data_IF_707176563439
#
_entry.id   IF_707176563439
#
_cell.length_a   1.000
_cell.length_b   1.000
_cell.length_c   1.000
_cell.angle_alpha   90.00
_cell.angle_beta   90.00
_cell.angle_gamma   90.00
#
_symmetry.space_group_name_H-M   'P 1'
#
loop_
_entity.id
_entity.type
_entity.pdbx_description
1 polymer ?
#
# COMPACT_ATOMS: atom_id res chain seq x y z
N UNK A 1 20.71 6.81 -8.66
CA UNK A 1 19.13 7.64 -8.10
C UNK A 1 18.92 7.15 -8.34
N UNK A 2 17.69 6.18 -7.87
CA UNK A 2 16.71 5.16 -7.44
C UNK A 2 15.80 6.37 -7.28
N UNK A 3 14.82 6.86 -7.48
CA UNK A 3 13.52 7.32 -7.16
C UNK A 3 12.41 6.85 -6.79
N UNK A 4 12.50 7.00 -5.33
CA UNK A 4 11.31 6.52 -4.17
C UNK A 4 10.25 7.15 -4.76
N UNK A 5 9.08 5.73 -5.42
CA UNK A 5 8.07 6.29 -6.22
C UNK A 5 7.08 6.93 -5.33
N UNK A 6 6.49 8.43 -5.39
CA UNK A 6 6.28 9.30 -3.84
C UNK A 6 4.41 8.90 -4.85
N UNK A 7 4.56 8.22 -3.25
CA UNK A 7 2.73 8.50 -2.97
C UNK A 7 1.91 9.60 -2.77
N UNK A 8 1.18 10.10 -3.76
CA UNK A 8 0.58 11.28 -4.09
C UNK A 8 -0.85 11.24 -3.72
N UNK A 9 -1.61 10.72 -4.13
CA UNK A 9 -2.95 10.69 -3.45
C UNK A 9 -3.25 9.44 -3.32
N UNK A 10 -4.21 8.94 -2.56
CA UNK A 10 -5.02 7.89 -1.95
C UNK A 10 -6.59 8.12 -2.58
N UNK A 11 -6.87 7.63 -3.74
CA UNK A 11 -8.01 7.51 -4.65
C UNK A 11 -9.07 6.65 -3.89
N UNK A 12 -9.06 5.61 -3.28
CA UNK A 12 -9.88 4.24 -3.25
C UNK A 12 -9.70 3.50 -2.14
N UNK A 13 -10.13 3.27 -0.92
CA UNK A 13 -9.85 2.51 0.06
C UNK A 13 -10.97 1.95 -0.06
N UNK A 14 -10.69 0.47 0.52
CA UNK A 14 -11.73 -0.47 0.89
C UNK A 14 -11.04 -1.46 1.88
N UNK A 15 -10.98 -0.98 3.06
CA UNK A 15 -10.89 -1.60 4.09
C UNK A 15 -11.39 -2.73 4.80
N UNK A 16 -11.28 -3.79 5.11
CA UNK A 16 -11.84 -5.07 6.12
C UNK A 16 -11.07 -5.46 6.93
N UNK A 17 -11.46 -5.99 8.07
CA UNK A 17 -10.59 -6.08 9.45
C UNK A 17 -10.65 -7.72 9.13
N UNK A 18 -11.59 -8.35 9.03
CA UNK A 18 -11.47 -9.87 8.80
C UNK A 18 -11.01 -10.49 7.33
N UNK A 19 -11.11 -9.76 6.15
CA UNK A 19 -10.74 -10.01 4.95
C UNK A 19 -9.68 -8.82 4.15
N UNK A 20 -9.27 -9.11 3.18
CA UNK A 20 -8.28 -8.36 2.37
C UNK A 20 -8.83 -6.43 2.10
N UNK A 21 -7.79 -5.92 2.16
CA UNK A 21 -8.25 -4.06 2.43
C UNK A 21 -8.16 -3.83 0.66
N UNK A 22 -8.12 -3.49 0.07
CA UNK A 22 -7.76 -2.72 -1.41
C UNK A 22 -8.14 -1.39 -1.44
N UNK A 23 -6.64 -0.94 -1.61
CA UNK A 23 -6.72 0.35 -1.74
C UNK A 23 -6.05 0.52 -3.37
N UNK A 24 -6.38 2.17 -3.75
CA UNK A 24 -6.08 1.91 -5.00
C UNK A 24 -4.77 3.95 -4.63
N UNK A 25 -4.14 4.29 -5.68
CA UNK A 25 -3.29 5.07 -5.09
C UNK A 25 -2.60 5.56 -6.43
N UNK A 26 -2.27 6.73 -6.60
CA UNK A 26 -1.69 8.16 -7.52
C UNK A 26 -0.41 7.95 -7.20
N UNK A 27 0.54 7.47 -7.71
CA UNK A 27 1.71 7.14 -7.47
C UNK A 27 2.87 8.01 -8.82
N UNK A 28 3.41 9.30 -8.27
CA UNK A 28 4.25 10.17 -9.32
C UNK A 28 3.47 10.92 -10.47
N UNK A 29 2.26 11.27 -9.73
CA UNK A 29 1.12 12.31 -10.55
C UNK A 29 0.75 11.35 -11.66
N UNK A 30 1.39 10.34 -12.20
CA UNK A 30 0.66 9.63 -13.23
C UNK A 30 0.33 8.49 -13.58
N UNK A 31 0.67 7.38 -12.50
CA UNK A 31 0.90 6.06 -12.23
C UNK A 31 -0.12 5.38 -11.18
N UNK A 32 -1.06 4.53 -11.96
CA UNK A 32 -2.55 3.96 -10.84
C UNK A 32 -2.01 2.81 -9.87
N UNK A 33 -1.68 2.66 -9.14
CA UNK A 33 -1.39 2.01 -8.62
C UNK A 33 -2.49 0.46 -7.41
N UNK A 34 -2.27 -0.71 -7.58
CA UNK A 34 -3.79 -0.95 -6.86
C UNK A 34 -2.98 -2.02 -5.69
N UNK A 35 -3.18 -1.69 -4.24
CA UNK A 35 -2.57 -2.42 -3.57
C UNK A 35 -2.96 -3.22 -2.29
N UNK A 36 -2.84 -4.87 -2.60
CA UNK A 36 -3.67 -5.36 -1.61
C UNK A 36 -2.82 -5.73 -0.08
N UNK A 37 -4.00 -5.60 0.64
CA UNK A 37 -3.25 -6.04 1.75
C UNK A 37 -4.06 -7.06 2.76
N UNK A 38 -3.00 -7.92 3.11
CA UNK A 38 -3.79 -9.19 3.97
C UNK A 38 -4.51 -8.17 5.66
N UNK A 39 -5.13 -9.16 6.01
CA UNK A 39 -5.91 -8.67 7.20
C UNK A 39 -5.12 -9.32 8.61
N UNK A 40 -5.05 -8.22 9.26
CA UNK A 40 -3.97 -8.32 10.49
C UNK A 40 -2.52 -7.60 9.87
N UNK A 41 -2.28 -7.35 8.82
CA UNK A 41 -0.74 -6.39 8.46
C UNK A 41 -0.96 -5.50 9.16
N UNK A 42 -1.86 -4.12 9.28
CA UNK A 42 -2.28 -2.64 9.96
C UNK A 42 -3.60 -2.93 10.31
N UNK A 43 -3.22 -1.63 11.26
CA UNK A 43 -4.75 -1.38 12.03
C UNK A 43 -5.70 -0.59 11.40
N UNK A 44 -6.94 -0.81 11.61
CA UNK A 44 -7.86 -0.34 10.84
C UNK A 44 -8.16 0.83 11.10
N UNK A 45 -7.52 2.33 12.05
CA UNK A 45 -7.28 3.29 12.11
C UNK A 45 -5.99 3.65 11.00
N UNK A 46 -5.20 2.97 10.96
CA UNK A 46 -4.04 3.21 10.05
C UNK A 46 -4.41 3.06 8.70
N UNK A 47 -5.23 2.16 7.97
CA UNK A 47 -5.87 2.13 7.16
C UNK A 47 -6.94 2.74 6.60
N UNK A 48 -7.47 3.41 7.51
CA UNK A 48 -8.72 4.15 6.88
C UNK A 48 -7.88 5.90 7.35
N UNK A 49 -7.20 6.06 7.54
CA UNK A 49 -6.79 7.62 7.42
C UNK A 49 -5.39 7.32 6.79
N UNK A 50 -5.24 7.97 5.49
CA UNK A 50 -4.69 8.12 4.04
C UNK A 50 -3.46 8.59 4.79
N UNK A 51 -2.93 9.69 5.63
CA UNK A 51 -1.25 9.82 6.08
C UNK A 51 -0.67 8.96 6.89
N UNK A 52 -1.71 8.56 7.73
CA UNK A 52 -1.14 6.78 8.27
C UNK A 52 -0.96 5.75 7.15
N UNK A 53 -1.68 5.34 6.65
CA UNK A 53 -1.39 4.72 5.47
C UNK A 53 -0.21 4.39 4.49
N UNK A 54 -0.36 5.84 4.00
CA UNK A 54 1.49 6.11 3.11
C UNK A 54 2.76 6.59 4.41
N UNK A 55 2.58 6.32 5.70
CA UNK A 55 3.46 6.21 6.26
C UNK A 55 4.17 4.79 7.16
N UNK A 56 3.06 3.77 7.14
CA UNK A 56 3.08 2.08 7.18
C UNK A 56 3.35 1.50 5.82
N UNK A 57 3.11 1.87 4.79
CA UNK A 57 3.19 1.21 3.72
C UNK A 57 4.70 1.13 3.53
N UNK A 58 5.32 -0.07 2.76
CA UNK A 58 6.71 -0.16 2.96
C UNK A 58 7.13 0.10 1.34
N UNK A 59 8.57 0.51 1.16
CA UNK A 59 9.10 1.26 -0.22
C UNK A 59 8.24 0.53 -1.57
N UNK A 60 7.84 1.18 -2.07
CA UNK A 60 7.13 0.83 -3.10
C UNK A 60 8.31 0.29 -4.68
N UNK A 61 8.10 -1.27 -4.99
CA UNK A 61 9.05 -1.21 -6.12
C UNK A 61 9.46 -0.47 -7.14
N UNK A 62 10.63 -0.38 -7.91
CA UNK A 62 10.92 0.66 -8.79
C UNK A 62 10.33 -0.28 -10.12
N UNK A 63 9.47 0.36 -10.94
CA UNK A 63 9.25 0.01 -12.07
C UNK A 63 7.61 0.22 -12.48
N UNK A 64 7.08 -0.47 -13.85
CA UNK A 64 6.18 -0.69 -14.30
C UNK A 64 4.71 -1.39 -13.73
N UNK A 65 4.74 -1.56 -12.62
CA UNK A 65 3.87 -2.80 -11.83
C UNK A 65 2.31 -2.01 -11.77
N UNK A 66 1.42 -2.80 -11.42
CA UNK A 66 0.26 -2.14 -11.30
C UNK A 66 -0.64 -2.62 -10.09
N UNK A 67 -0.11 -3.81 -10.08
CA UNK A 67 -0.57 -4.59 -8.60
C UNK A 67 0.05 -5.22 -8.06
N UNK A 68 0.00 -4.58 -6.76
CA UNK A 68 0.85 -5.30 -5.38
C UNK A 68 0.26 -5.90 -4.28
N UNK A 69 0.74 -7.14 -3.37
CA UNK A 69 0.26 -7.46 -2.28
C UNK A 69 1.25 -7.35 -1.37
N UNK A 70 0.71 -6.72 -0.08
CA UNK A 70 0.94 -6.41 1.49
C UNK A 70 0.69 -7.42 1.61
N UNK A 71 1.44 -8.21 1.85
CA UNK A 71 1.52 -9.67 3.28
C UNK A 71 3.06 -9.84 4.12
N UNK A 72 2.20 -10.71 5.12
CA UNK A 72 3.82 -10.44 6.38
C UNK A 72 4.88 -11.75 5.92
N UNK A 73 5.80 -11.45 5.42
CA UNK A 73 6.91 -12.38 5.24
C UNK A 73 6.99 -13.41 6.80
N UNK A 74 7.13 -14.56 6.94
CA UNK A 74 7.54 -15.69 8.22
C UNK A 74 9.19 -15.01 8.86
N UNK A 75 9.92 -13.70 8.21
CA UNK A 75 10.85 -13.18 8.77
C UNK A 75 10.28 -11.74 9.50
N UNK A 76 8.68 -11.54 9.21
CA UNK A 76 8.01 -10.34 10.09
C UNK A 76 8.99 -9.34 8.92
N UNK A 77 9.14 -9.34 7.95
CA UNK A 77 9.40 -7.67 6.90
C UNK A 77 8.47 -7.67 6.10
N UNK A 78 7.90 -6.74 5.73
CA UNK A 78 6.66 -6.15 5.06
C UNK A 78 7.48 -6.35 3.65
N UNK A 79 6.86 -7.00 2.46
CA UNK A 79 7.46 -6.94 1.60
C UNK A 79 6.27 -6.15 0.24
N UNK A 80 6.52 -5.79 -0.80
CA UNK A 80 5.46 -5.05 -1.71
C UNK A 80 5.77 -5.24 -3.42
#
# INVERSE_FOLDING_TARGET
>A
MSGQSKIELLLQAEVDENDQSFFRLLVDGRSIKYITVEPGIYSFEDMCFEPSLVSVLPELPPGDWNDSLVAKDDNNEYLA
#
